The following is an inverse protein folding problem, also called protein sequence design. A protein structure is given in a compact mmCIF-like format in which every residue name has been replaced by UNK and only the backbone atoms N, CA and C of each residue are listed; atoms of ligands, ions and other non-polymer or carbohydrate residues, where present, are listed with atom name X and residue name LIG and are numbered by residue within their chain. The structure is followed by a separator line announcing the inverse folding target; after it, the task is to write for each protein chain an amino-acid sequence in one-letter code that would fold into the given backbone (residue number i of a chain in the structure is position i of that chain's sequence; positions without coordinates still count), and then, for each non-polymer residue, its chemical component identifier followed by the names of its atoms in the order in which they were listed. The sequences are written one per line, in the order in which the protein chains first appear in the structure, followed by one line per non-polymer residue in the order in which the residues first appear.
data_IF_840808099480
#
_entry.id   IF_840808099480
#
_cell.length_a   1.000
_cell.length_b   1.000
_cell.length_c   1.000
_cell.angle_alpha   90.00
_cell.angle_beta   90.00
_cell.angle_gamma   90.00
#
_symmetry.space_group_name_H-M   'P 1'
#
loop_
_entity.id
_entity.type
_entity.pdbx_description
1 polymer ?
#
# COMPACT_ATOMS: atom_id res chain seq x y z
N UNK A 1 7.92 7.14 -1.76
CA UNK A 1 8.74 5.53 -1.90
C UNK A 1 7.99 5.35 -2.94
N UNK A 2 9.05 4.90 -3.83
CA UNK A 2 8.32 4.49 -5.66
C UNK A 2 9.87 3.55 -5.78
N UNK A 3 8.97 2.18 -6.29
CA UNK A 3 10.10 1.36 -7.19
C UNK A 3 10.86 0.50 -5.87
N UNK A 4 10.18 -0.16 -4.86
CA UNK A 4 10.46 -0.59 -3.76
C UNK A 4 11.13 -1.98 -3.90
N UNK A 5 10.99 -2.36 -5.25
CA UNK A 5 11.85 -4.13 -5.39
C UNK A 5 10.97 -5.18 -4.88
N UNK A 6 9.49 -5.01 -4.46
CA UNK A 6 9.27 -6.14 -3.34
C UNK A 6 9.49 -6.45 -1.65
N UNK A 7 9.82 -5.06 -1.43
CA UNK A 7 10.48 -5.39 -0.41
C UNK A 7 9.95 -3.82 0.35
N UNK A 8 8.63 -3.38 -0.02
CA UNK A 8 8.22 -2.58 0.74
C UNK A 8 8.07 -2.63 2.40
N UNK A 9 7.09 -3.90 2.74
CA UNK A 9 7.37 -3.97 4.18
C UNK A 9 8.16 -3.69 4.95
N UNK A 10 9.97 -4.10 4.35
CA UNK A 10 10.81 -4.24 5.07
C UNK A 10 11.37 -2.72 5.33
N UNK A 11 10.50 -1.76 4.37
CA UNK A 11 11.41 -0.37 4.39
C UNK A 11 10.50 0.10 5.13
N UNK A 12 9.13 -0.27 5.50
CA UNK A 12 8.08 0.75 5.87
C UNK A 12 8.69 0.12 7.65
N UNK A 13 9.16 -0.88 7.45
CA UNK A 13 9.37 -1.25 9.45
C UNK A 13 10.85 -0.48 9.41
N UNK A 14 11.99 -0.36 8.63
CA UNK A 14 13.03 0.62 9.35
C UNK A 14 12.76 1.82 9.40
N UNK A 15 11.36 2.57 8.64
CA UNK A 15 10.87 3.68 9.13
C UNK A 15 10.41 3.69 10.43
N UNK A 16 9.18 3.22 10.59
CA UNK A 16 8.46 2.77 11.81
C UNK A 16 9.48 2.99 12.61
N UNK A 17 10.87 2.31 12.92
CA UNK A 17 11.93 2.14 14.08
C UNK A 17 12.34 3.48 13.82
N UNK A 18 12.51 3.71 13.21
CA UNK A 18 13.48 5.43 12.97
C UNK A 18 12.44 6.74 13.39
N UNK A 19 11.11 6.41 13.15
CA UNK A 19 9.67 7.39 13.26
C UNK A 19 8.90 6.75 13.50
N UNK A 20 8.38 6.42 14.35
CA UNK A 20 7.10 5.83 14.40
C UNK A 20 5.66 7.15 14.22
N UNK A 21 5.58 8.40 13.84
CA UNK A 21 5.33 9.61 13.96
C UNK A 21 5.62 10.31 12.31
N UNK A 22 6.07 9.35 11.34
CA UNK A 22 6.40 9.57 10.03
C UNK A 22 5.51 9.76 9.15
N UNK A 23 5.09 11.14 8.47
CA UNK A 23 4.36 10.77 7.40
C UNK A 23 5.31 10.35 5.80
N UNK A 24 3.95 9.37 5.43
CA UNK A 24 4.67 8.23 4.32
C UNK A 24 3.93 8.42 3.05
N UNK A 25 4.64 8.52 1.91
CA UNK A 25 3.56 8.61 0.31
C UNK A 25 4.20 7.41 -0.29
N UNK A 26 3.44 6.26 -0.61
CA UNK A 26 3.56 5.19 -1.62
C UNK A 26 3.29 5.56 -2.76
N UNK A 27 3.88 5.25 -3.77
CA UNK A 27 3.53 4.78 -5.49
C UNK A 27 3.53 3.88 -5.88
N UNK A 28 2.50 3.75 -6.58
CA UNK A 28 2.33 2.17 -7.12
C UNK A 28 1.66 1.87 -8.15
N UNK A 29 2.67 1.34 -9.27
CA UNK A 29 1.80 1.22 -10.31
C UNK A 29 1.66 -0.37 -11.01
N UNK A 30 2.53 -1.02 -10.17
CA UNK A 30 2.27 -2.57 -10.80
C UNK A 30 1.66 -3.28 -10.11
N UNK A 31 0.70 -3.78 -10.41
CA UNK A 31 -0.17 -5.12 -9.45
C UNK A 31 0.90 -6.05 -8.54
N UNK A 32 1.71 -5.94 -8.04
CA UNK A 32 2.41 -6.62 -7.44
C UNK A 32 3.25 -5.43 -6.09
N UNK A 33 3.28 -4.33 -6.46
CA UNK A 33 3.66 -3.41 -5.47
C UNK A 33 1.83 -2.45 -4.77
N UNK A 34 1.34 -3.10 -5.61
CA UNK A 34 -0.63 -2.70 -5.26
C UNK A 34 -0.87 -3.64 -3.82
N UNK A 35 -0.26 -5.33 -4.46
CA UNK A 35 -0.19 -6.19 -3.45
C UNK A 35 0.41 -6.18 -2.32
N UNK A 36 1.38 -5.46 -1.90
CA UNK A 36 2.06 -5.08 -1.07
C UNK A 36 1.47 -3.91 -0.22
N UNK A 37 1.00 -2.78 -0.89
CA UNK A 37 0.16 -2.16 -0.28
C UNK A 37 -0.67 -2.44 0.45
N UNK A 38 -1.74 -3.18 -0.13
CA UNK A 38 -2.87 -4.10 0.58
C UNK A 38 -2.38 -4.43 2.09
N UNK A 39 -1.02 -5.17 1.85
CA UNK A 39 -0.60 -5.34 3.09
C UNK A 39 0.08 -4.49 4.06
N UNK A 40 0.79 -3.55 3.90
CA UNK A 40 1.03 -2.27 4.67
C UNK A 40 -0.07 -2.16 4.95
N UNK A 41 -1.49 -1.72 4.82
CA UNK A 41 -2.74 -1.02 4.95
C UNK A 41 -3.13 -1.84 6.23
N UNK A 42 -2.82 -3.15 6.05
CA UNK A 42 -3.44 -4.22 7.26
C UNK A 42 -2.20 -4.31 8.16
N UNK A 43 -1.05 -4.05 7.81
CA UNK A 43 -0.33 -4.52 9.30
C UNK A 43 0.03 -3.47 9.87
N UNK A 44 0.69 -1.93 9.48
CA UNK A 44 0.74 -0.47 10.21
C UNK A 44 -0.53 0.16 10.60
N UNK A 45 0.10 0.44 11.89
CA UNK A 45 -0.87 1.10 12.57
C UNK A 45 -0.81 3.11 11.84
N UNK A 46 -1.81 3.43 11.68
CA UNK A 46 -1.63 4.58 11.00
C UNK A 46 -3.15 5.73 10.59
N UNK A 47 -2.62 6.95 10.62
CA UNK A 47 -4.06 7.62 10.55
C UNK A 47 -3.81 8.70 9.36
N UNK A 48 -4.88 9.24 9.25
CA UNK A 48 -4.80 10.33 7.81
C UNK A 48 -4.76 9.73 6.53
N UNK A 49 -5.09 8.44 6.67
CA UNK A 49 -5.03 7.94 5.25
C UNK A 49 -5.80 8.51 4.11
N UNK A 50 -5.10 7.70 3.11
CA UNK A 50 -5.95 8.70 2.02
C UNK A 50 -5.13 7.83 0.68
N UNK A 51 -6.03 7.08 -0.23
CA UNK A 51 -5.78 6.42 -1.12
C UNK A 51 -6.22 7.03 -2.80
N UNK A 52 -5.31 7.39 -3.76
CA UNK A 52 -6.39 7.90 -4.62
C UNK A 52 -5.63 7.14 -6.03
N UNK A 53 -6.17 7.48 -6.97
CA UNK A 53 -5.69 6.92 -8.46
C UNK A 53 -5.55 8.27 -9.63
N UNK A 54 -4.37 8.17 -9.99
CA UNK A 54 -4.34 9.26 -10.83
C UNK A 54 -3.94 8.57 -12.24
N UNK A 55 -4.64 9.67 -13.66
CA UNK A 55 -4.79 8.52 -14.88
C UNK A 55 -4.36 9.72 -15.31
N UNK A 56 -3.07 9.64 -16.47
CA UNK A 56 -2.96 11.11 -17.47
C UNK A 56 -2.42 10.40 -18.74
N UNK A 57 -3.18 11.34 -19.76
CA UNK A 57 -3.44 10.80 -21.23
C UNK A 57 -2.69 12.17 -22.10
N UNK A 58 -2.06 11.84 -22.78
CA UNK A 58 -1.45 12.85 -23.36
C UNK A 58 -2.13 13.11 -24.85
N UNK A 59 -1.88 14.06 -25.77
CA UNK A 59 -2.48 13.81 -26.93
C UNK A 59 -0.75 14.08 -27.71
N UNK A 60 -0.70 13.24 -28.38
CA UNK A 60 0.38 13.19 -29.61
C UNK A 60 0.07 13.41 -30.65
N UNK A 61 0.20 14.04 -31.73
CA UNK A 61 0.50 14.40 -32.85
C UNK A 61 1.15 13.71 -33.86
N UNK A 62 0.21 12.48 -34.50
CA UNK A 62 0.77 11.37 -35.31
C UNK A 62 0.34 11.63 -37.07
N UNK A 63 1.37 12.49 -37.90
CA UNK A 63 0.70 13.09 -39.23
C UNK A 63 -0.07 14.20 -39.18
N UNK A 64 -1.55 14.04 -39.49
CA UNK A 64 -2.70 15.31 -39.69
C UNK A 64 -3.19 14.98 -38.45
N UNK A 65 -3.00 14.00 -37.30
CA UNK A 65 -3.81 13.26 -36.49
C UNK A 65 -3.56 13.59 -35.19
N UNK A 66 -4.25 14.22 -34.33
CA UNK A 66 -4.20 14.28 -32.84
C UNK A 66 -4.64 13.27 -31.87
N UNK A 67 -3.74 12.42 -31.58
CA UNK A 67 -3.94 11.21 -30.69
C UNK A 67 -4.26 10.75 -29.06
N UNK A 68 -5.04 10.36 -28.54
CA UNK A 68 -4.63 10.46 -27.03
C UNK A 68 -3.99 9.09 -26.91
N UNK A 69 -2.94 9.48 -25.85
CA UNK A 69 -2.21 8.38 -25.37
C UNK A 69 -2.16 8.27 -24.24
N UNK A 70 -2.47 7.48 -23.66
CA UNK A 70 -2.71 7.37 -21.81
C UNK A 70 -1.33 6.29 -21.52
N UNK A 71 -1.24 7.01 -20.29
CA UNK A 71 0.13 6.44 -19.43
C UNK A 71 -0.63 5.58 -18.42
N UNK A 72 0.66 4.64 -17.64
CA UNK A 72 0.14 3.79 -16.92
C UNK A 72 -0.58 4.59 -15.58
N UNK A 73 -1.68 4.11 -15.20
CA UNK A 73 -2.34 4.75 -14.05
C UNK A 73 -1.81 4.32 -12.85
N UNK A 74 -1.08 5.42 -11.63
CA UNK A 74 -0.62 5.15 -10.53
C UNK A 74 -1.61 5.42 -8.95
N UNK A 75 -1.27 4.79 -8.45
CA UNK A 75 -1.71 4.40 -7.18
C UNK A 75 -0.64 5.27 -6.33
N UNK A 76 -1.52 6.30 -5.44
CA UNK A 76 -0.50 7.12 -4.56
C UNK A 76 -1.58 6.52 -2.84
N UNK A 77 -0.91 6.32 -2.03
CA UNK A 77 -1.31 6.11 -0.83
C UNK A 77 -0.34 6.87 0.27
N UNK A 78 -0.76 7.84 0.99
CA UNK A 78 -0.43 8.61 2.12
C UNK A 78 -1.00 8.15 3.41
N UNK A 79 -0.15 8.62 4.61
CA UNK A 79 -0.78 8.16 5.39
C UNK A 79 0.62 8.63 6.83
N UNK A 80 0.63 9.07 8.31
CA UNK A 80 1.09 8.98 8.66
C UNK A 80 1.27 7.71 9.93
N UNK A 81 1.95 7.07 10.37
CA UNK A 81 2.47 6.54 11.31
C UNK A 81 1.84 6.63 12.60
N UNK A 82 0.89 5.77 13.18
CA UNK A 82 0.73 6.00 14.41
C UNK A 82 1.48 4.91 15.21
N UNK A 83 2.05 5.27 16.53
CA UNK A 83 2.48 4.95 17.10
C UNK A 83 1.71 4.33 18.28
N UNK A 84 2.36 2.86 18.50
CA UNK A 84 1.58 1.90 19.47
C UNK A 84 1.81 1.21 20.40
N UNK A 85 3.57 1.56 20.24
CA UNK A 85 4.29 0.84 21.83
C UNK A 85 4.92 -0.69 21.35
N UNK A 86 3.95 -1.52 20.44
CA UNK A 86 4.22 -2.72 20.07
C UNK A 86 4.73 -2.14 18.52
N UNK A 87 5.62 -3.77 18.01
CA UNK A 87 6.51 -4.14 16.62
C UNK A 87 5.41 -4.30 15.52
N UNK A 88 4.64 -3.59 14.86
CA UNK A 88 3.88 -3.54 13.95
C UNK A 88 3.87 -5.43 12.96
N UNK A 89 5.11 -5.40 12.68
CA UNK A 89 5.54 -6.86 11.89
C UNK A 89 5.46 -7.94 12.83
N UNK A 90 5.17 -7.92 14.45
CA UNK A 90 5.15 -9.22 15.33
C UNK A 90 3.22 -9.06 15.22
N UNK A 91 2.87 -8.14 15.23
CA UNK A 91 1.42 -8.12 15.43
C UNK A 91 1.03 -8.70 13.63
N UNK A 92 0.84 -8.57 12.92
CA UNK A 92 0.89 -8.97 11.93
C UNK A 92 1.15 -10.36 11.76
N UNK A 93 1.99 -10.82 12.05
CA UNK A 93 2.70 -12.22 12.84
C UNK A 93 1.71 -13.02 13.68
N UNK A 94 1.25 -12.38 14.19
CA UNK A 94 0.17 -13.10 15.49
C UNK A 94 -1.38 -13.18 14.68
N UNK A 95 -1.38 -12.19 14.05
CA UNK A 95 -3.19 -12.07 13.43
C UNK A 95 -2.79 -12.87 12.16
N UNK A 96 -2.11 -13.42 11.72
CA UNK A 96 -1.84 -14.92 10.90
C UNK A 96 -2.20 -15.94 11.42
N UNK A 97 -1.17 -16.24 12.17
CA UNK A 97 -1.17 -17.37 13.11
C UNK A 97 -3.00 -17.76 13.62
N UNK A 98 -3.46 -17.07 14.33
CA UNK A 98 -4.64 -17.11 14.81
C UNK A 98 -5.85 -16.96 13.79
N UNK A 99 -5.63 -16.61 12.55
CA UNK A 99 -6.58 -17.11 11.48
C UNK A 99 -6.35 -18.32 10.97
N UNK A 100 -5.03 -18.64 10.69
CA UNK A 100 -4.27 -20.46 10.41
C UNK A 100 -5.27 -21.31 11.31
N UNK A 101 -5.15 -20.98 13.14
CA UNK A 101 -5.18 -21.80 14.07
C UNK A 101 -6.72 -21.98 13.90
N UNK A 102 -7.94 -20.91 13.50
CA UNK A 102 -8.95 -20.80 13.53
C UNK A 102 -9.67 -20.69 12.33
N UNK A 103 -8.66 -21.81 11.63
CA UNK A 103 -9.63 -21.64 9.73
C UNK A 103 -10.63 -21.91 9.50
N UNK A 104 -11.44 -22.33 10.13
CA UNK A 104 -12.43 -23.38 9.84
C UNK A 104 -13.66 -22.10 9.54
N UNK A 105 -13.32 -21.32 9.48
CA UNK A 105 -13.84 -20.28 9.22
C UNK A 105 -14.75 -20.01 9.07
N UNK A 106 -15.68 -19.52 8.94
CA UNK A 106 -16.91 -19.37 8.82
C UNK A 106 -17.12 -18.49 8.51
N UNK A 107 -16.84 -17.75 8.19
CA UNK A 107 -16.97 -17.14 7.21
C UNK A 107 -17.02 -16.40 7.01
N UNK A 108 -17.17 -15.94 7.35
CA UNK A 108 -16.87 -15.23 7.14
C UNK A 108 -17.32 -13.90 6.74
N UNK A 109 -17.85 -13.23 6.75
CA UNK A 109 -18.12 -13.04 6.70
C UNK A 109 -17.60 -11.95 6.24
N UNK A 110 -17.30 -10.98 5.87
CA UNK A 110 -16.63 -10.46 5.96
C UNK A 110 -17.05 -9.07 5.49
N UNK A 111 -17.53 -8.92 5.06
CA UNK A 111 -17.43 -8.07 4.91
C UNK A 111 -16.68 -6.79 4.87
N UNK A 112 -16.76 -6.41 4.30
CA UNK A 112 -16.33 -5.26 4.66
C UNK A 112 -15.97 -5.06 4.10
#
# INVERSE_FOLDING_TARGET
IGGSGGRLLDILQVLYRKNPHMRIVINAISMETIAELKEVLDTFPMEEEEILQMQVSRVKKLLSYHLPQAENPVWICSFTFRETGTDPMDNAKKTKQNAGETGNGKNGEVQR
#
